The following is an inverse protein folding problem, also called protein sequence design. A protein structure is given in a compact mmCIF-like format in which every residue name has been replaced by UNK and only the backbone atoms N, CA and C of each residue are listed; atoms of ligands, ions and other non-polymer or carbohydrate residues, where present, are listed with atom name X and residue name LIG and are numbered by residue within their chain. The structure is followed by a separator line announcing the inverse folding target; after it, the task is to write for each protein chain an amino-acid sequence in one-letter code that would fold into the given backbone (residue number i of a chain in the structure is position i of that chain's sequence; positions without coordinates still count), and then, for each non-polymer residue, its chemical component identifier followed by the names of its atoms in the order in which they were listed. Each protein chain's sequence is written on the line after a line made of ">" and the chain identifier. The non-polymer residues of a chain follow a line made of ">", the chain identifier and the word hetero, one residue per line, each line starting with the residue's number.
data_IF_555253560969
#
_entry.id   IF_555253560969
#
_cell.length_a   1.000
_cell.length_b   1.000
_cell.length_c   1.000
_cell.angle_alpha   90.00
_cell.angle_beta   90.00
_cell.angle_gamma   90.00
#
_symmetry.space_group_name_H-M   'P 1'
#
loop_
_entity.id
_entity.type
_entity.pdbx_description
1 polymer ?
#
# COMPACT_ATOMS: atom_id res chain seq x y z
N UNK A 1 3.52 33.20 0.04
CA UNK A 1 3.10 31.68 -0.68
C UNK A 1 2.37 31.74 -1.29
N UNK A 2 2.90 31.15 -2.62
CA UNK A 2 1.81 30.74 -3.70
C UNK A 2 1.37 29.55 -3.82
N UNK A 3 0.19 28.92 -3.72
CA UNK A 3 -0.06 27.87 -3.81
C UNK A 3 -0.53 26.97 -4.86
N UNK A 4 0.88 26.46 -5.15
CA UNK A 4 0.79 25.40 -6.47
C UNK A 4 -0.82 24.77 -6.65
N UNK A 5 -1.55 24.72 -7.89
CA UNK A 5 -2.80 24.18 -8.08
C UNK A 5 -2.08 22.65 -8.60
N UNK A 6 -2.71 21.90 -7.67
CA UNK A 6 -2.38 20.43 -8.60
C UNK A 6 -3.44 20.49 -9.91
N UNK A 7 -2.45 20.32 -10.54
CA UNK A 7 -3.05 19.91 -11.67
C UNK A 7 -4.06 18.60 -11.84
N UNK A 8 -4.91 18.45 -11.87
CA UNK A 8 -5.09 16.88 -11.82
C UNK A 8 -4.74 16.17 -13.02
N UNK A 9 -3.99 15.37 -12.83
CA UNK A 9 -3.51 14.39 -14.01
C UNK A 9 -4.61 13.36 -14.09
N UNK A 10 -5.09 12.78 -15.51
CA UNK A 10 -5.76 12.19 -15.77
C UNK A 10 -6.13 10.38 -14.95
N UNK A 11 -7.50 10.34 -14.16
CA UNK A 11 -7.98 9.51 -13.42
C UNK A 11 -6.91 7.93 -13.72
N UNK A 12 -6.07 7.06 -13.15
CA UNK A 12 -5.69 5.78 -13.43
C UNK A 12 -6.92 5.10 -13.01
N UNK A 13 -7.40 4.32 -13.80
CA UNK A 13 -8.74 3.57 -13.82
C UNK A 13 -8.31 2.00 -14.21
N UNK A 14 -8.60 1.05 -13.12
CA UNK A 14 -8.42 -0.74 -13.70
C UNK A 14 -8.27 -1.06 -12.58
N UNK A 15 -7.92 -2.64 -12.42
CA UNK A 15 -7.99 -3.90 -11.91
C UNK A 15 -6.39 -3.25 -10.83
N UNK A 16 -6.63 -3.30 -9.37
CA UNK A 16 -5.54 -3.21 -8.78
C UNK A 16 -4.71 -4.82 -8.26
N UNK A 17 -3.59 -4.95 -7.95
CA UNK A 17 -2.89 -5.88 -7.16
C UNK A 17 -2.56 -5.45 -5.62
N UNK A 18 -2.24 -6.11 -4.62
CA UNK A 18 -1.74 -5.28 -3.92
C UNK A 18 -0.33 -5.71 -3.70
N UNK A 19 0.72 -4.93 -3.63
CA UNK A 19 2.18 -5.48 -3.28
C UNK A 19 2.56 -5.62 -1.86
N UNK A 20 2.19 -4.51 -0.73
CA UNK A 20 2.00 -4.46 0.59
C UNK A 20 1.05 -3.89 1.02
N UNK A 21 1.13 -3.50 2.58
CA UNK A 21 -0.04 -2.74 2.78
C UNK A 21 -0.64 -1.52 2.78
N UNK A 22 0.57 -0.66 1.99
CA UNK A 22 0.38 0.97 1.45
C UNK A 22 1.16 0.81 0.11
N UNK A 23 1.31 0.22 -1.13
CA UNK A 23 1.47 0.08 -2.22
C UNK A 23 0.60 -1.06 -3.34
N UNK A 24 -0.05 -0.48 -4.06
CA UNK A 24 -0.75 -1.22 -4.71
C UNK A 24 -0.39 -1.15 -6.17
N UNK A 25 -0.57 -2.19 -7.38
CA UNK A 25 0.12 -2.10 -8.56
C UNK A 25 -1.53 -1.62 -9.57
N UNK A 26 -0.92 -1.05 -10.34
CA UNK A 26 -2.26 -1.17 -11.60
C UNK A 26 -1.33 -0.75 -12.46
N UNK A 27 -1.82 -1.75 -13.44
CA UNK A 27 -0.52 -1.75 -15.00
C UNK A 27 0.43 -1.43 -15.27
N UNK A 28 1.33 -1.98 -14.18
CA UNK A 28 2.70 -1.60 -14.08
C UNK A 28 3.07 -0.71 -13.54
N UNK A 29 2.35 0.53 -13.12
CA UNK A 29 1.94 1.46 -12.17
C UNK A 29 2.15 1.33 -10.56
N UNK A 30 3.28 1.15 -10.03
CA UNK A 30 3.31 1.25 -8.46
C UNK A 30 3.01 2.37 -7.93
N UNK A 31 2.20 2.80 -7.25
CA UNK A 31 1.16 3.86 -6.00
C UNK A 31 1.44 3.06 -5.02
N UNK A 32 1.76 4.38 -4.29
CA UNK A 32 2.27 4.45 -2.93
C UNK A 32 1.00 5.57 -2.42
N UNK A 33 0.19 5.06 -1.14
CA UNK A 33 -0.87 5.58 -0.20
C UNK A 33 -0.15 6.31 0.80
N UNK A 34 -0.38 7.96 0.24
CA UNK A 34 -0.05 8.52 1.16
C UNK A 34 -0.42 9.13 2.72
N UNK A 35 0.04 9.27 3.88
CA UNK A 35 -0.10 8.73 4.97
C UNK A 35 -0.63 7.76 5.51
N UNK A 36 -0.06 6.99 5.10
CA UNK A 36 0.15 5.35 5.40
C UNK A 36 1.68 4.89 5.30
N UNK A 37 2.04 4.44 6.43
CA UNK A 37 3.19 3.56 6.83
C UNK A 37 3.13 2.27 7.27
N UNK A 38 3.10 1.34 6.15
CA UNK A 38 3.04 -0.63 6.13
C UNK A 38 3.75 -1.05 6.30
N UNK A 39 3.90 -1.99 7.20
CA UNK A 39 5.01 -3.05 7.14
C UNK A 39 5.46 -3.66 5.77
N UNK A 40 6.70 -3.64 5.61
CA UNK A 40 7.32 -4.07 4.19
C UNK A 40 6.73 -5.93 4.03
N UNK A 41 6.31 -6.02 2.57
CA UNK A 41 5.80 -7.35 2.41
C UNK A 41 6.63 -8.51 3.37
N UNK A 42 7.66 -8.54 3.44
CA UNK A 42 8.33 -9.62 3.93
C UNK A 42 8.70 -9.65 5.87
N UNK A 43 8.32 -8.57 6.09
CA UNK A 43 8.70 -8.19 7.21
C UNK A 43 7.88 -9.40 8.38
N UNK A 44 8.24 -9.30 9.45
CA UNK A 44 7.84 -10.16 10.59
C UNK A 44 8.31 -9.18 11.84
N UNK A 45 6.95 -9.18 12.61
CA UNK A 45 6.60 -8.24 13.78
C UNK A 45 7.00 -9.04 14.79
N UNK A 46 8.04 -8.91 15.91
CA UNK A 46 8.39 -9.56 16.29
C UNK A 46 7.35 -9.04 18.30
N UNK A 47 6.75 -9.59 18.62
CA UNK A 47 5.80 -9.24 19.71
C UNK A 47 6.19 -10.06 21.09
N UNK A 48 5.48 -9.59 22.39
CA UNK A 48 5.78 -10.53 23.70
C UNK A 48 5.25 -11.97 23.60
N UNK A 49 4.97 -12.49 22.50
CA UNK A 49 3.90 -14.01 22.47
C UNK A 49 4.92 -15.06 21.46
N UNK A 50 4.68 -14.38 20.23
CA UNK A 50 5.62 -14.76 19.05
C UNK A 50 5.70 -13.87 18.10
N UNK A 51 6.55 -14.43 16.78
CA UNK A 51 6.84 -13.75 15.89
C UNK A 51 5.87 -13.72 14.58
N UNK A 52 5.16 -12.74 14.28
CA UNK A 52 3.90 -12.58 13.33
C UNK A 52 4.33 -12.06 11.67
N UNK A 53 3.83 -12.52 10.91
CA UNK A 53 4.06 -11.95 9.15
C UNK A 53 3.46 -11.23 8.93
N UNK A 54 3.68 -9.97 9.42
CA UNK A 54 2.55 -8.91 9.61
C UNK A 54 2.79 -8.12 8.62
N UNK A 55 3.98 -8.27 7.54
CA UNK A 55 4.13 -7.65 5.91
C UNK A 55 2.99 -8.16 4.82
N UNK A 56 2.90 -10.18 5.63
CA UNK A 56 1.76 -10.50 4.71
C UNK A 56 0.34 -10.18 5.00
N UNK A 57 -0.14 -10.22 6.33
CA UNK A 57 -1.27 -9.57 7.08
C UNK A 57 -1.66 -8.22 6.78
N UNK A 58 -0.91 -7.25 6.56
CA UNK A 58 -0.89 -5.84 6.37
C UNK A 58 -1.56 -5.79 4.48
N UNK A 59 -0.78 -6.73 3.99
CA UNK A 59 -1.45 -7.11 2.20
C UNK A 59 -2.48 -7.74 1.80
N UNK A 60 -3.19 -8.38 2.89
CA UNK A 60 -4.25 -9.36 3.01
C UNK A 60 -5.65 -8.50 2.70
N UNK A 61 -6.02 -9.03 1.99
CA UNK A 61 -7.83 -8.68 1.68
C UNK A 61 -8.57 -9.72 1.02
N UNK A 62 -9.51 -10.31 2.07
CA UNK A 62 -10.68 -11.57 1.05
C UNK A 62 -11.90 -10.22 0.94
N UNK A 63 -11.79 -10.26 -0.78
CA UNK A 63 -13.46 -9.52 -0.35
C UNK A 63 -14.36 -10.81 -0.12
N UNK A 64 -16.12 -10.21 0.13
CA UNK A 64 -17.04 -11.13 0.54
C UNK A 64 -17.46 -12.33 -0.61
#
# INVERSE_FOLDING_TARGET
>A
MAASAFAADDPIVGQTSRVDGDTIELHGTRIQLSGTDAPERDQVCVGAGWDEPCGRQSAFFSPP
#
